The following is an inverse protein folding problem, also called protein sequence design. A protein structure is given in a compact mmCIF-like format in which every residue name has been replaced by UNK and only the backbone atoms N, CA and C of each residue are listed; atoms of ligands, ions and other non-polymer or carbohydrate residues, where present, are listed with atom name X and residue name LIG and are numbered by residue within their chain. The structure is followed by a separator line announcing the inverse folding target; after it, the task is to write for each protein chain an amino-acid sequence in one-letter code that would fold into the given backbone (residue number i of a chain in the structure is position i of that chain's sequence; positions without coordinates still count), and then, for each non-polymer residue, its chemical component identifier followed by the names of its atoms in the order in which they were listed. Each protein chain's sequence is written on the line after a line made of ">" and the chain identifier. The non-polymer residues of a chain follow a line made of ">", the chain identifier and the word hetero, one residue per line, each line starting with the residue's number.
data_IF_527085422730
#
_entry.id   IF_527085422730
#
_cell.length_a   1.000
_cell.length_b   1.000
_cell.length_c   1.000
_cell.angle_alpha   90.00
_cell.angle_beta   90.00
_cell.angle_gamma   90.00
#
_symmetry.space_group_name_H-M   'P 1'
#
loop_
_entity.id
_entity.type
_entity.pdbx_description
1 polymer ?
#
# COMPACT_ATOMS: atom_id res chain seq x y z
N UNK A 1 26.23 -4.81 16.40
CA UNK A 1 26.03 -5.06 15.23
C UNK A 1 24.49 -5.69 14.87
N UNK A 2 23.91 -4.79 14.04
CA UNK A 2 22.75 -5.19 14.12
C UNK A 2 22.77 -6.10 12.42
N UNK A 3 22.28 -7.33 13.15
CA UNK A 3 22.09 -8.40 12.13
C UNK A 3 20.88 -8.31 11.27
N UNK A 4 21.28 -8.05 9.92
CA UNK A 4 20.41 -8.10 8.94
C UNK A 4 19.87 -9.28 8.54
N UNK A 5 17.86 -9.61 9.08
CA UNK A 5 16.93 -10.88 9.00
C UNK A 5 17.54 -10.77 7.19
N UNK A 6 17.74 -12.03 6.86
CA UNK A 6 17.73 -12.79 5.30
C UNK A 6 16.23 -13.96 5.15
N UNK A 7 15.49 -13.29 4.68
CA UNK A 7 14.41 -14.27 4.01
C UNK A 7 14.30 -14.49 2.94
N UNK A 8 14.03 -16.06 2.59
CA UNK A 8 13.65 -16.13 1.00
C UNK A 8 12.18 -15.46 0.49
N UNK A 9 12.75 -15.08 -0.86
CA UNK A 9 11.44 -14.68 -1.82
C UNK A 9 10.89 -15.61 -3.02
N UNK A 10 9.89 -16.18 -3.34
CA UNK A 10 9.73 -17.18 -4.22
C UNK A 10 9.10 -15.97 -5.35
N UNK A 11 9.93 -16.40 -6.67
CA UNK A 11 9.82 -15.88 -7.90
C UNK A 11 9.74 -17.07 -8.68
N UNK A 12 9.36 -16.24 -9.89
CA UNK A 12 8.87 -17.70 -11.23
C UNK A 12 10.05 -17.78 -12.22
N UNK A 13 10.46 -18.44 -12.66
CA UNK A 13 11.20 -18.66 -13.90
C UNK A 13 12.01 -17.73 -14.45
N UNK A 14 11.13 -16.95 -14.72
CA UNK A 14 11.31 -16.06 -15.63
C UNK A 14 12.02 -14.57 -15.33
N UNK A 15 11.02 -14.05 -13.71
CA UNK A 15 11.45 -13.14 -13.03
C UNK A 15 12.74 -13.90 -12.52
N UNK A 16 13.12 -14.67 -12.12
CA UNK A 16 14.41 -15.27 -11.19
C UNK A 16 15.57 -14.58 -12.58
N UNK A 17 15.26 -15.30 -14.21
CA UNK A 17 16.36 -14.87 -14.95
C UNK A 17 16.33 -13.22 -15.42
N UNK A 18 15.34 -12.51 -15.21
CA UNK A 18 15.60 -11.02 -15.59
C UNK A 18 16.70 -10.58 -14.26
N UNK A 19 16.52 -10.84 -12.98
CA UNK A 19 17.17 -10.60 -11.82
C UNK A 19 18.14 -11.28 -12.50
N UNK A 20 19.22 -12.56 -12.42
CA UNK A 20 19.98 -13.02 -12.72
C UNK A 20 21.12 -11.92 -13.92
N UNK A 21 20.18 -11.89 -15.15
CA UNK A 21 21.10 -11.29 -16.22
C UNK A 21 21.52 -9.81 -15.23
N UNK A 22 20.30 -8.73 -15.09
CA UNK A 22 20.58 -7.41 -14.40
C UNK A 22 21.79 -7.91 -13.54
N UNK A 23 21.64 -8.52 -12.47
CA UNK A 23 22.90 -8.39 -11.40
C UNK A 23 23.86 -8.64 -12.51
N UNK A 24 24.10 -9.47 -13.26
CA UNK A 24 25.23 -10.23 -14.17
C UNK A 24 25.91 -8.80 -14.70
N UNK A 25 25.35 -8.18 -15.51
CA UNK A 25 25.84 -7.10 -16.27
C UNK A 25 25.69 -5.59 -15.33
N UNK A 26 25.37 -5.62 -14.17
CA UNK A 26 25.48 -4.46 -13.28
C UNK A 26 27.03 -4.90 -12.45
N UNK A 27 27.32 -6.12 -12.57
CA UNK A 27 28.56 -6.63 -11.81
C UNK A 27 28.06 -6.20 -9.55
N UNK A 28 26.43 -6.32 -9.63
CA UNK A 28 25.99 -6.28 -8.33
C UNK A 28 25.16 -7.48 -7.97
N UNK A 29 24.83 -7.85 -6.26
CA UNK A 29 24.33 -8.98 -6.08
C UNK A 29 22.68 -9.17 -6.91
N UNK A 30 22.06 -10.30 -6.43
CA UNK A 30 20.57 -10.42 -7.12
C UNK A 30 20.09 -9.71 -5.89
N UNK A 31 20.28 -9.76 -4.60
CA UNK A 31 19.57 -9.28 -3.44
C UNK A 31 19.73 -7.55 -3.46
N UNK A 32 21.24 -6.87 -4.58
CA UNK A 32 20.90 -5.34 -4.46
C UNK A 32 20.11 -4.50 -5.79
N UNK A 33 20.07 -5.57 -6.64
CA UNK A 33 19.19 -5.88 -7.95
C UNK A 33 17.54 -5.80 -6.80
N UNK A 34 17.19 -6.49 -6.39
CA UNK A 34 15.73 -6.61 -5.79
C UNK A 34 15.67 -5.55 -4.86
N UNK A 35 16.60 -5.35 -4.16
CA UNK A 35 15.89 -3.99 -3.08
C UNK A 35 16.34 -2.89 -3.42
N UNK A 36 17.27 -2.58 -4.44
CA UNK A 36 16.39 -1.10 -5.09
C UNK A 36 15.10 -0.80 -6.39
N UNK A 37 15.14 -2.39 -7.11
CA UNK A 37 13.35 -2.52 -7.42
C UNK A 37 12.27 -2.25 -6.70
N UNK A 38 12.74 -2.92 -5.78
CA UNK A 38 11.31 -3.22 -4.48
C UNK A 38 11.30 -1.30 -3.94
N UNK A 39 12.28 -0.75 -3.92
CA UNK A 39 12.56 0.76 -3.15
C UNK A 39 11.68 1.40 -4.41
N UNK A 40 12.30 1.44 -5.80
CA UNK A 40 11.98 2.11 -6.93
C UNK A 40 10.48 2.00 -6.98
N UNK A 41 9.81 1.27 -6.93
CA UNK A 41 8.74 0.38 -7.04
C UNK A 41 7.60 1.14 -6.06
N UNK A 42 8.04 1.03 -5.08
CA UNK A 42 7.13 1.53 -4.02
C UNK A 42 7.01 3.02 -4.03
N UNK A 43 8.76 3.87 -4.55
CA UNK A 43 8.42 5.22 -4.45
C UNK A 43 7.37 5.82 -5.62
N UNK A 44 7.62 4.89 -7.28
CA UNK A 44 6.85 5.39 -8.07
C UNK A 44 5.19 5.04 -7.99
N UNK A 45 4.58 4.07 -7.11
CA UNK A 45 3.24 4.21 -6.51
C UNK A 45 3.10 4.92 -5.10
N UNK A 46 3.89 5.44 -4.51
CA UNK A 46 3.61 5.89 -3.15
C UNK A 46 2.64 7.36 -3.15
N UNK A 47 1.73 7.47 -3.99
CA UNK A 47 0.67 8.20 -4.10
C UNK A 47 -0.65 7.13 -3.82
N UNK A 48 -0.62 6.26 -5.02
CA UNK A 48 -1.98 5.21 -4.73
C UNK A 48 -1.49 4.32 -3.40
N UNK A 49 -0.81 4.04 -3.03
CA UNK A 49 -0.65 3.13 -2.14
C UNK A 49 -0.97 4.45 -0.20
N UNK A 50 -0.43 5.29 -0.88
CA UNK A 50 -0.95 6.45 0.42
C UNK A 50 -2.91 6.81 0.26
N UNK A 51 -3.29 6.62 -1.00
CA UNK A 51 -4.32 6.47 -1.24
C UNK A 51 -5.14 6.04 -0.65
N UNK A 52 -4.67 4.60 -0.67
CA UNK A 52 -5.12 3.41 -0.42
C UNK A 52 -5.42 3.41 1.10
N UNK A 53 -4.43 3.79 1.37
CA UNK A 53 -4.40 3.48 3.14
C UNK A 53 -5.70 4.64 3.97
N UNK A 54 -5.07 5.91 2.93
CA UNK A 54 -6.21 6.89 3.74
C UNK A 54 -7.23 6.93 3.76
N UNK A 55 -7.83 5.78 2.51
CA UNK A 55 -9.58 5.66 2.13
C UNK A 55 -9.69 4.35 2.99
N UNK A 56 -9.06 3.25 3.51
CA UNK A 56 -8.83 2.42 4.23
C UNK A 56 -8.97 2.76 5.88
N UNK A 57 -8.43 3.47 6.37
CA UNK A 57 -8.32 4.43 7.74
C UNK A 57 -9.71 5.32 7.68
N UNK A 58 -10.20 5.64 6.34
CA UNK A 58 -11.36 6.27 6.12
C UNK A 58 -12.95 5.78 6.74
N UNK A 59 -12.41 4.37 6.27
CA UNK A 59 -13.91 3.03 6.47
C UNK A 59 -13.30 2.71 7.87
N UNK A 60 -12.55 2.80 8.47
CA UNK A 60 -11.95 2.11 9.91
C UNK A 60 -12.03 3.35 10.97
N UNK A 61 -12.43 4.73 10.73
CA UNK A 61 -12.80 5.86 11.35
C UNK A 61 -13.58 5.35 12.96
N UNK A 62 -14.51 4.25 12.68
CA UNK A 62 -15.30 3.81 13.46
C UNK A 62 -15.98 5.14 13.66
N UNK A 63 -16.70 6.20 13.09
CA UNK A 63 -17.38 6.63 13.26
C UNK A 63 -18.70 6.13 12.76
N UNK A 64 -20.18 6.79 13.94
CA UNK A 64 -21.32 6.22 12.98
C UNK A 64 -21.90 6.94 11.76
N UNK A 65 -20.69 8.23 11.53
CA UNK A 65 -21.03 9.06 10.00
C UNK A 65 -20.29 8.33 9.18
N UNK A 66 -18.87 7.86 9.17
CA UNK A 66 -18.46 6.88 8.20
C UNK A 66 -19.11 5.71 8.17
N UNK A 67 -19.63 5.40 8.58
CA UNK A 67 -20.85 3.89 8.35
C UNK A 67 -21.97 3.82 8.23
N UNK A 68 -22.68 5.04 8.35
CA UNK A 68 -24.01 5.23 7.29
C UNK A 68 -23.35 6.05 6.15
N UNK A 69 -22.42 6.73 5.80
CA UNK A 69 -22.00 7.69 4.61
C UNK A 69 -21.96 6.33 3.68
N UNK A 70 -21.52 4.98 4.25
CA UNK A 70 -20.31 4.27 3.37
C UNK A 70 -22.28 2.64 3.07
N UNK A 71 -23.21 3.19 3.43
CA UNK A 71 -24.12 1.99 3.77
C UNK A 71 -25.36 2.57 3.00
N UNK A 72 -25.37 4.31 2.93
CA UNK A 72 -26.10 5.24 1.83
C UNK A 72 -25.39 5.98 0.86
N UNK A 73 -24.09 6.08 1.13
CA UNK A 73 -23.83 6.69 -0.29
C UNK A 73 -23.73 7.78 -0.05
N UNK A 74 -24.36 8.14 1.03
CA UNK A 74 -24.42 10.07 1.32
C UNK A 74 -23.35 10.79 1.66
N UNK A 75 -22.64 11.60 1.41
CA UNK A 75 -21.55 12.17 2.08
C UNK A 75 -22.02 12.76 4.19
N UNK A 76 -21.27 13.47 4.51
CA UNK A 76 -21.68 13.98 5.56
C UNK A 76 -22.11 15.45 5.44
N UNK A 77 -22.18 15.81 4.39
CA UNK A 77 -23.43 17.13 4.59
C UNK A 77 -24.42 16.83 4.27
N UNK A 78 -24.79 15.91 3.20
CA UNK A 78 -26.22 15.32 2.67
C UNK A 78 -26.89 14.55 4.06
N UNK A 79 -26.11 14.11 4.77
CA UNK A 79 -26.48 13.64 6.37
C UNK A 79 -27.05 14.32 7.45
N UNK A 80 -26.36 15.53 7.51
CA UNK A 80 -26.51 16.82 8.22
C UNK A 80 -27.75 17.88 7.66
N UNK A 81 -27.76 17.99 6.17
CA UNK A 81 -29.10 18.25 5.61
C UNK A 81 -30.88 17.23 6.49
N UNK A 82 -30.06 16.08 6.43
CA UNK A 82 -31.05 15.37 6.81
C UNK A 82 -31.08 15.08 8.36
N UNK A 83 -31.30 16.01 8.99
CA UNK A 83 -30.98 16.29 10.35
C UNK A 83 -29.81 15.59 11.77
N UNK A 84 -28.85 15.20 10.89
CA UNK A 84 -27.33 14.50 11.41
C UNK A 84 -27.44 13.40 11.73
N UNK A 85 -26.55 12.90 12.60
CA UNK A 85 -26.61 11.48 13.55
C UNK A 85 -27.04 12.16 14.97
N UNK A 86 -27.63 11.29 16.07
CA UNK A 86 -27.46 11.85 17.54
C UNK A 86 -25.70 11.42 17.79
N UNK A 87 -25.45 12.14 18.64
CA UNK A 87 -24.77 12.21 19.21
C UNK A 87 -24.49 11.64 20.22
N UNK A 88 -23.70 10.32 20.22
CA UNK A 88 -23.57 9.81 21.61
C UNK A 88 -23.13 9.95 23.11
#
# INVERSE_FOLDING_TARGET
>A
MSTTAQSPVKVDAATDRLISDAAHFLGRTKKDVVSDAVREYVDAHRAEINDAITESLARLDGSRVATVSMLTGMDAAELDELGGLPAE
#
